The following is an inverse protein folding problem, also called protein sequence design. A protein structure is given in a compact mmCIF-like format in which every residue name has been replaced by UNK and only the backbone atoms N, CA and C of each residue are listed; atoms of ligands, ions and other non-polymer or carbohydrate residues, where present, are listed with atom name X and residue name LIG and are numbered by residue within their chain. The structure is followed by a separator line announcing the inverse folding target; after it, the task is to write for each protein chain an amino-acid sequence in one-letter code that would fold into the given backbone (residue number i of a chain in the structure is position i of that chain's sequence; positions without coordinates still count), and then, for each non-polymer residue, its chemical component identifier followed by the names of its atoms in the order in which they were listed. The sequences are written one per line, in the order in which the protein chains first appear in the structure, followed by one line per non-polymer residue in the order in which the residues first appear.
data_IF_026019468287
#
_entry.id   IF_026019468287
#
_cell.length_a   1.000
_cell.length_b   1.000
_cell.length_c   1.000
_cell.angle_alpha   90.00
_cell.angle_beta   90.00
_cell.angle_gamma   90.00
#
_symmetry.space_group_name_H-M   'P 1'
#
loop_
_entity.id
_entity.type
_entity.pdbx_description
1 polymer ?
#
# COMPACT_ATOMS: atom_id res chain seq x y z
N UNK A 1 27.03 -43.23 10.68
CA UNK A 1 26.17 -42.88 9.29
C UNK A 1 25.98 -43.79 8.17
N UNK A 2 24.41 -43.88 7.80
CA UNK A 2 24.41 -44.53 6.52
C UNK A 2 23.65 -43.26 6.11
N UNK A 3 23.60 -42.99 4.49
CA UNK A 3 22.72 -42.25 4.07
C UNK A 3 21.24 -42.48 3.80
N UNK A 4 20.58 -41.79 3.66
CA UNK A 4 19.18 -41.44 3.58
C UNK A 4 19.22 -41.35 2.14
N UNK A 5 18.61 -42.12 1.61
CA UNK A 5 18.44 -42.23 -0.30
C UNK A 5 17.05 -41.22 -0.67
N UNK A 6 17.02 -40.17 -0.92
CA UNK A 6 16.28 -39.10 -1.51
C UNK A 6 16.02 -39.80 -2.90
N UNK A 7 14.82 -40.88 -2.92
CA UNK A 7 14.15 -41.18 -4.28
C UNK A 7 13.56 -42.12 -4.27
N UNK A 8 12.20 -42.14 -3.79
CA UNK A 8 11.21 -42.82 -4.25
C UNK A 8 10.02 -42.12 -3.40
N UNK A 9 9.77 -41.27 -2.59
CA UNK A 9 8.17 -40.96 -1.80
C UNK A 9 7.07 -40.59 -3.09
N UNK A 10 7.33 -40.87 -3.48
CA UNK A 10 6.51 -40.00 -5.00
C UNK A 10 5.20 -41.27 -5.75
N UNK A 11 5.45 -42.59 -4.97
CA UNK A 11 4.37 -43.32 -5.41
C UNK A 11 3.96 -44.34 -4.75
N UNK A 12 3.11 -43.80 -3.40
CA UNK A 12 2.96 -44.68 -2.51
C UNK A 12 1.19 -45.42 -3.47
N UNK A 13 1.15 -46.32 -4.21
CA UNK A 13 -0.09 -46.80 -4.72
C UNK A 13 -1.06 -46.83 -3.45
N UNK A 14 -0.86 -46.45 -2.09
CA UNK A 14 -2.25 -47.07 -1.63
C UNK A 14 -3.00 -45.58 -0.77
N UNK A 15 -2.41 -44.34 -1.76
CA UNK A 15 -3.28 -43.22 -1.13
C UNK A 15 -4.69 -43.14 -1.36
N UNK A 16 -5.50 -43.74 -0.93
CA UNK A 16 -6.73 -44.33 -0.77
C UNK A 16 -7.09 -42.76 0.20
N UNK A 17 -7.51 -41.51 -0.34
CA UNK A 17 -8.47 -40.51 0.49
C UNK A 17 -9.81 -40.96 0.64
N UNK A 18 -10.02 -41.77 1.45
CA UNK A 18 -11.21 -41.98 1.85
C UNK A 18 -12.11 -40.81 2.42
N UNK A 19 -12.98 -41.13 1.61
CA UNK A 19 -13.99 -39.25 1.58
C UNK A 19 -14.74 -38.85 2.60
N UNK A 20 -14.88 -40.03 3.84
CA UNK A 20 -14.22 -39.45 5.46
C UNK A 20 -13.16 -38.71 5.84
N UNK A 21 -12.13 -39.21 5.63
CA UNK A 21 -10.82 -38.46 5.95
C UNK A 21 -11.23 -37.01 5.32
N UNK A 22 -11.13 -36.46 4.22
CA UNK A 22 -11.44 -35.38 3.31
C UNK A 22 -12.64 -34.52 4.24
N UNK A 23 -13.80 -35.52 4.55
CA UNK A 23 -14.52 -34.70 5.12
C UNK A 23 -14.49 -34.21 6.71
N UNK A 24 -13.36 -35.04 7.28
CA UNK A 24 -13.00 -34.93 8.43
C UNK A 24 -11.89 -33.48 8.24
N UNK A 25 -11.21 -33.37 7.25
CA UNK A 25 -9.90 -32.33 6.97
C UNK A 25 -10.75 -31.05 6.83
N UNK A 26 -11.94 -31.15 6.01
CA UNK A 26 -12.51 -29.74 5.73
C UNK A 26 -13.27 -29.10 6.63
N UNK A 27 -13.80 -30.20 7.53
CA UNK A 27 -14.67 -29.75 8.84
C UNK A 27 -13.55 -29.07 10.06
N UNK A 28 -12.35 -29.58 10.29
CA UNK A 28 -11.47 -29.21 10.65
C UNK A 28 -11.22 -27.97 10.31
N UNK A 29 -10.53 -27.50 8.81
CA UNK A 29 -10.10 -26.39 8.19
C UNK A 29 -11.48 -25.32 8.63
N UNK A 30 -12.51 -25.68 8.31
CA UNK A 30 -13.66 -24.54 8.25
C UNK A 30 -13.72 -24.24 9.82
N UNK A 31 -13.70 -25.09 10.94
CA UNK A 31 -13.73 -24.71 12.57
C UNK A 31 -12.49 -23.69 12.33
N UNK A 32 -11.18 -23.95 12.12
CA UNK A 32 -9.85 -23.26 11.87
C UNK A 32 -10.27 -22.04 11.48
N UNK A 33 -10.99 -21.89 10.15
CA UNK A 33 -10.91 -20.47 9.94
C UNK A 33 -12.40 -20.00 10.78
N UNK A 34 -13.23 -20.57 11.08
CA UNK A 34 -14.38 -19.86 11.84
C UNK A 34 -13.76 -19.49 13.03
N UNK A 35 -13.05 -20.16 13.95
CA UNK A 35 -11.81 -19.12 14.94
C UNK A 35 -11.05 -18.23 14.74
N UNK A 36 -10.61 -18.27 13.78
CA UNK A 36 -9.21 -17.10 13.47
C UNK A 36 -10.82 -15.93 12.53
N UNK A 37 -11.46 -15.92 12.05
CA UNK A 37 -12.71 -14.85 11.77
C UNK A 37 -13.29 -14.72 12.70
N UNK A 38 -13.96 -15.30 13.71
CA UNK A 38 -14.19 -14.55 14.98
C UNK A 38 -13.04 -13.91 15.75
N UNK A 39 -11.77 -14.43 16.49
CA UNK A 39 -10.90 -13.54 16.93
C UNK A 39 -10.39 -12.29 16.14
N UNK A 40 -10.35 -12.39 14.71
CA UNK A 40 -9.68 -11.62 13.72
C UNK A 40 -10.96 -10.44 13.89
N UNK A 41 -12.31 -10.71 14.30
CA UNK A 41 -13.39 -9.76 14.08
C UNK A 41 -13.47 -9.11 15.39
N UNK A 42 -13.15 -9.66 16.47
CA UNK A 42 -13.69 -9.51 17.48
C UNK A 42 -12.45 -8.43 17.98
N UNK A 43 -11.19 -8.49 17.91
CA UNK A 43 -9.86 -7.71 18.16
C UNK A 43 -9.27 -6.97 17.17
N UNK A 44 -9.72 -7.00 15.74
CA UNK A 44 -9.36 -6.09 15.01
C UNK A 44 -10.09 -5.04 15.15
N UNK A 45 -11.57 -5.33 15.02
CA UNK A 45 -12.46 -4.16 14.53
C UNK A 45 -12.39 -3.50 16.45
N UNK A 46 -12.06 -4.05 17.23
CA UNK A 46 -12.01 -3.07 18.84
C UNK A 46 -10.80 -2.23 18.38
N UNK A 47 -9.82 -2.95 17.98
CA UNK A 47 -8.54 -2.03 17.82
C UNK A 47 -8.34 -1.28 16.93
N UNK A 48 -9.31 -1.54 15.52
CA UNK A 48 -9.02 -0.51 14.40
C UNK A 48 -10.13 0.88 15.22
N UNK A 49 -11.39 0.50 15.52
CA UNK A 49 -12.07 1.78 16.88
C UNK A 49 -11.38 2.45 17.50
N UNK A 50 -10.20 1.53 18.39
CA UNK A 50 -9.17 2.46 19.30
C UNK A 50 -8.72 3.09 18.27
N UNK A 51 -7.97 2.70 17.16
CA UNK A 51 -6.87 3.39 16.46
C UNK A 51 -7.68 4.81 15.79
N UNK A 52 -8.74 4.90 15.41
CA UNK A 52 -9.57 5.62 14.81
C UNK A 52 -9.90 6.45 15.88
N UNK A 53 -10.69 6.25 17.21
CA UNK A 53 -10.40 7.32 18.36
C UNK A 53 -9.49 7.93 18.95
N UNK A 54 -8.15 7.02 18.77
CA UNK A 54 -6.84 7.65 20.07
C UNK A 54 -6.55 8.69 19.10
N UNK A 55 -6.63 9.13 17.88
CA UNK A 55 -5.80 10.67 17.54
C UNK A 55 -7.11 11.59 17.95
N UNK A 56 -8.22 11.26 18.51
CA UNK A 56 -9.41 12.44 18.59
C UNK A 56 -8.65 13.63 19.55
N UNK A 57 -7.74 14.07 19.73
CA UNK A 57 -7.56 15.63 20.08
C UNK A 57 -7.36 16.78 19.29
N UNK A 58 -6.66 16.58 18.40
CA UNK A 58 -6.84 17.91 17.27
C UNK A 58 -6.44 17.59 15.77
N UNK A 59 -7.85 17.34 15.33
CA UNK A 59 -7.81 17.51 14.18
C UNK A 59 -7.23 16.30 12.56
N UNK A 60 -6.68 15.07 13.58
CA UNK A 60 -6.09 14.28 12.39
C UNK A 60 -6.57 12.93 12.30
N UNK A 61 -7.90 12.93 12.21
CA UNK A 61 -8.86 12.00 11.75
C UNK A 61 -9.77 12.87 10.54
N UNK A 62 -9.40 13.26 9.96
CA UNK A 62 -10.32 14.09 8.76
C UNK A 62 -9.78 13.57 7.50
N UNK A 63 -10.00 13.16 6.33
CA UNK A 63 -9.80 12.99 4.93
C UNK A 63 -8.78 14.36 4.90
N UNK A 64 -8.09 13.33 4.36
CA UNK A 64 -7.07 14.38 3.20
C UNK A 64 -7.18 13.99 2.01
N UNK A 65 -6.85 15.21 0.95
CA UNK A 65 -6.32 15.00 -0.48
C UNK A 65 -4.81 13.86 -0.35
N UNK A 66 -5.54 12.67 -1.36
CA UNK A 66 -4.49 12.14 -1.21
C UNK A 66 -4.80 10.65 -0.65
N UNK A 67 -5.24 10.51 0.21
CA UNK A 67 -6.19 9.65 0.77
C UNK A 67 -6.44 8.70 -0.04
N UNK A 68 -6.80 7.18 0.78
CA UNK A 68 -7.17 6.21 -0.49
C UNK A 68 -8.68 6.12 0.66
N UNK A 69 -9.28 6.31 -0.22
CA UNK A 69 -10.66 5.92 0.20
C UNK A 69 -11.74 4.82 0.06
N UNK A 70 -12.51 3.91 0.64
CA UNK A 70 -13.52 2.92 -0.28
C UNK A 70 -14.82 3.68 -0.19
N UNK A 71 -15.55 4.44 -1.60
CA UNK A 71 -16.50 4.88 -1.97
C UNK A 71 -18.15 4.66 -1.35
N UNK A 72 -18.64 4.48 -0.50
CA UNK A 72 -20.15 4.04 -0.67
C UNK A 72 -20.80 4.15 -1.64
N UNK A 73 -21.62 3.05 -1.77
CA UNK A 73 -22.59 3.23 -3.15
C UNK A 73 -23.76 2.39 -2.79
N UNK A 74 -24.62 2.76 -2.58
CA UNK A 74 -26.13 2.19 -1.72
C UNK A 74 -26.74 1.52 -3.12
N UNK A 75 -26.51 1.76 -4.57
CA UNK A 75 -26.56 0.48 -5.70
C UNK A 75 -25.81 -0.52 -5.69
N UNK A 76 -25.10 -1.19 -4.75
CA UNK A 76 -24.21 -2.29 -4.49
C UNK A 76 -23.81 -2.75 -3.48
N UNK A 77 -23.52 -3.68 -3.27
CA UNK A 77 -23.47 -4.16 -1.92
C UNK A 77 -21.90 -4.03 -1.35
N UNK A 78 -21.92 -3.91 -0.06
CA UNK A 78 -20.30 -3.02 0.33
C UNK A 78 -19.50 -4.45 -0.03
N UNK A 79 -19.68 -5.38 -0.14
CA UNK A 79 -17.99 -5.88 -1.21
C UNK A 79 -17.50 -5.80 -2.20
N UNK A 80 -18.29 -5.05 -3.40
CA UNK A 80 -18.63 -4.46 -4.81
C UNK A 80 -18.19 -2.48 -4.51
N UNK A 81 -18.25 -2.21 -3.10
CA UNK A 81 -17.75 -0.60 -3.27
C UNK A 81 -16.27 -0.35 -3.64
N UNK A 82 -16.61 0.55 -4.56
CA UNK A 82 -15.14 1.17 -5.11
C UNK A 82 -13.96 1.78 -4.31
N UNK A 83 -12.91 1.27 -4.91
CA UNK A 83 -12.15 1.71 -4.31
C UNK A 83 -11.68 3.52 -5.03
N UNK A 84 -11.26 4.79 -4.68
CA UNK A 84 -10.50 6.22 -4.99
C UNK A 84 -9.55 6.52 -4.10
N UNK A 85 -9.26 7.47 -4.76
CA UNK A 85 -7.94 8.55 -4.00
C UNK A 85 -9.11 9.80 -3.86
N UNK A 86 -8.54 10.48 -2.69
CA UNK A 86 -9.43 11.77 -2.98
C UNK A 86 -8.20 12.62 -3.48
N UNK A 87 -9.22 13.81 -4.27
CA UNK A 87 -8.11 14.74 -5.21
C UNK A 87 -8.51 16.15 -4.40
N UNK A 88 -8.89 16.36 -4.45
CA UNK A 88 -9.46 17.87 -3.36
C UNK A 88 -10.55 17.76 -2.12
N UNK A 89 -10.57 18.22 -1.34
CA UNK A 89 -11.49 17.97 -0.28
C UNK A 89 -12.64 19.61 -0.62
N UNK A 90 -14.09 19.55 -0.18
CA UNK A 90 -14.84 20.26 -0.37
C UNK A 90 -15.29 20.77 0.95
N UNK A 91 -14.45 21.99 1.06
CA UNK A 91 -15.49 22.89 2.52
C UNK A 91 -16.21 24.30 2.61
N UNK A 92 -16.80 23.65 3.71
CA UNK A 92 -18.11 25.50 3.77
C UNK A 92 -17.30 26.20 4.81
N UNK A 93 -18.28 27.09 4.27
CA UNK A 93 -17.89 28.68 4.53
C UNK A 93 -17.23 29.00 5.95
N UNK A 94 -17.88 27.64 7.05
CA UNK A 94 -17.56 27.54 7.85
C UNK A 94 -16.30 27.12 8.09
N UNK A 95 -14.89 26.58 7.34
CA UNK A 95 -14.09 26.18 7.27
C UNK A 95 -14.29 24.23 7.43
N UNK A 96 -15.43 23.56 7.37
CA UNK A 96 -15.56 22.23 7.85
C UNK A 96 -15.45 21.55 6.63
N UNK A 97 -14.72 20.38 6.78
CA UNK A 97 -15.08 20.17 5.00
C UNK A 97 -16.29 18.96 4.88
N UNK A 98 -17.22 19.21 4.34
CA UNK A 98 -18.18 18.11 3.95
C UNK A 98 -18.46 17.00 2.82
N UNK A 99 -17.60 17.48 1.85
CA UNK A 99 -17.34 16.77 0.83
C UNK A 99 -16.06 16.60 0.33
N UNK A 100 -16.02 15.67 -0.16
CA UNK A 100 -14.58 15.54 -1.22
C UNK A 100 -14.83 15.07 -2.75
N UNK A 101 -13.98 14.88 -3.45
CA UNK A 101 -13.58 14.95 -4.58
C UNK A 101 -12.93 13.47 -5.07
N UNK A 102 -13.24 12.40 -5.19
CA UNK A 102 -12.32 11.48 -5.26
C UNK A 102 -12.49 10.86 -7.03
N UNK A 103 -11.32 10.47 -7.02
CA UNK A 103 -10.99 9.57 -8.52
C UNK A 103 -11.27 8.03 -8.30
N UNK A 104 -11.68 7.75 -8.98
CA UNK A 104 -12.10 6.16 -9.09
C UNK A 104 -11.37 5.59 -10.30
N UNK A 105 -10.65 4.58 -10.73
CA UNK A 105 -9.97 4.01 -11.97
C UNK A 105 -10.47 2.57 -11.95
N UNK A 106 -11.68 2.20 -12.19
CA UNK A 106 -12.16 0.82 -12.34
C UNK A 106 -11.25 0.10 -13.29
N UNK A 107 -10.80 -1.11 -13.27
CA UNK A 107 -10.17 -1.88 -14.52
C UNK A 107 -10.66 -1.94 -15.54
N UNK A 108 -9.93 -1.47 -16.53
CA UNK A 108 -10.00 -1.29 -17.98
C UNK A 108 -11.09 -0.46 -18.36
N UNK A 109 -11.59 0.55 -17.72
CA UNK A 109 -12.12 1.79 -17.85
C UNK A 109 -10.84 3.18 -17.55
N UNK A 110 -11.70 4.20 -18.23
CA UNK A 110 -11.06 5.30 -17.56
C UNK A 110 -11.36 5.81 -16.62
N UNK A 111 -10.54 6.48 -15.83
CA UNK A 111 -10.59 7.45 -14.15
C UNK A 111 -11.90 8.10 -14.67
N UNK A 112 -12.51 8.19 -13.84
CA UNK A 112 -13.73 8.95 -13.17
C UNK A 112 -13.84 9.53 -11.97
N UNK A 113 -14.35 10.91 -11.97
CA UNK A 113 -14.20 11.30 -10.39
C UNK A 113 -15.78 11.83 -10.35
N UNK A 114 -16.01 11.53 -8.74
CA UNK A 114 -16.84 11.70 -8.34
C UNK A 114 -16.92 12.26 -7.21
N UNK A 115 -18.20 13.29 -6.95
CA UNK A 115 -17.80 13.94 -5.52
C UNK A 115 -18.96 13.76 -4.45
N UNK A 116 -18.59 13.04 -3.65
CA UNK A 116 -19.39 12.55 -2.62
C UNK A 116 -19.23 13.09 -1.00
N UNK A 117 -20.00 12.78 0.03
CA UNK A 117 -20.43 13.81 1.36
C UNK A 117 -19.15 12.87 2.02
N UNK A 118 -18.63 13.68 2.75
CA UNK A 118 -17.58 12.51 3.67
C UNK A 118 -18.20 11.31 4.27
N UNK A 119 -19.08 11.88 4.95
CA UNK A 119 -20.01 10.62 5.79
C UNK A 119 -19.95 9.50 4.44
N UNK A 120 -19.60 9.38 3.45
CA UNK A 120 -19.43 7.89 2.42
C UNK A 120 -18.57 7.56 1.94
N UNK A 121 -17.27 8.27 2.45
CA UNK A 121 -16.23 7.42 2.06
C UNK A 121 -15.27 7.25 3.28
N UNK A 122 -14.61 6.17 3.72
CA UNK A 122 -14.26 5.27 4.37
C UNK A 122 -12.89 5.29 4.43
N UNK A 123 -11.98 6.51 4.64
CA UNK A 123 -10.45 6.21 4.57
C UNK A 123 -9.87 5.01 5.21
N UNK A 124 -9.09 4.65 4.16
CA UNK A 124 -8.47 3.08 4.53
C UNK A 124 -6.62 3.49 5.53
N UNK A 125 -6.27 3.00 6.21
CA UNK A 125 -4.95 2.72 7.00
C UNK A 125 -4.10 2.89 6.29
N UNK A 126 -3.96 3.61 4.66
CA UNK A 126 -2.78 3.19 4.29
C UNK A 126 -2.52 4.99 4.21
N UNK A 127 -1.32 5.34 4.63
CA UNK A 127 -0.98 6.59 4.27
C UNK A 127 0.61 6.07 3.38
N UNK A 128 0.66 6.92 2.37
CA UNK A 128 2.28 7.18 1.63
C UNK A 128 2.71 8.26 2.92
N UNK A 129 3.02 7.96 3.53
CA UNK A 129 4.06 8.96 4.31
C UNK A 129 5.05 9.77 3.29
N UNK A 130 5.34 10.28 2.38
CA UNK A 130 6.15 10.77 1.29
C UNK A 130 6.41 12.22 1.94
N UNK A 131 6.22 12.73 2.87
CA UNK A 131 6.57 13.92 3.61
C UNK A 131 7.28 14.04 4.70
N UNK A 132 7.48 11.85 5.08
CA UNK A 132 7.88 11.95 5.90
C UNK A 132 9.72 12.13 5.66
N UNK A 133 9.98 11.80 4.28
CA UNK A 133 11.43 11.79 3.86
C UNK A 133 11.77 13.76 3.96
N UNK A 134 11.43 14.39 3.27
CA UNK A 134 11.34 15.28 3.22
C UNK A 134 12.20 16.12 4.02
N UNK A 135 11.29 16.01 5.37
CA UNK A 135 11.42 16.54 6.47
C UNK A 135 13.09 15.97 7.63
N UNK A 136 13.32 14.62 7.04
CA UNK A 136 14.49 14.00 7.49
C UNK A 136 16.34 14.72 7.03
N UNK A 137 15.66 15.39 6.13
CA UNK A 137 16.85 16.02 5.76
C UNK A 137 16.74 17.82 5.86
N UNK A 138 17.66 17.92 7.04
CA UNK A 138 16.74 19.04 8.27
C UNK A 138 16.73 20.34 7.30
N UNK A 139 15.46 21.20 8.24
CA UNK A 139 15.55 22.74 7.72
C UNK A 139 16.16 23.56 8.98
N UNK A 140 17.46 22.78 9.77
CA UNK A 140 17.64 23.82 10.83
C UNK A 140 19.39 23.56 10.91
N UNK A 141 20.28 24.57 10.76
CA UNK A 141 21.55 24.74 10.36
C UNK A 141 22.74 24.88 9.41
N UNK A 142 22.02 25.39 8.40
CA UNK A 142 22.84 25.74 7.06
C UNK A 142 22.31 27.23 6.69
N UNK A 143 21.51 27.74 7.65
CA UNK A 143 21.09 29.12 6.57
C UNK A 143 21.19 30.61 7.66
N UNK A 144 22.34 30.06 8.25
CA UNK A 144 23.47 31.42 8.69
C UNK A 144 24.21 31.92 8.61
N UNK A 145 24.87 30.80 7.40
CA UNK A 145 26.44 30.68 7.37
C UNK A 145 26.78 31.05 5.61
N UNK A 146 25.43 31.39 5.39
CA UNK A 146 26.17 31.59 3.09
C UNK A 146 25.21 33.02 2.83
N UNK A 147 25.20 34.14 3.52
CA UNK A 147 25.04 35.38 3.17
C UNK A 147 26.09 35.83 2.10
N UNK A 148 26.99 34.79 1.53
CA UNK A 148 28.21 34.95 0.92
C UNK A 148 28.19 34.00 -0.71
N UNK A 149 28.61 34.19 -1.66
CA UNK A 149 28.86 33.58 -3.22
C UNK A 149 27.58 32.76 -3.52
N UNK A 150 26.84 33.43 -4.81
CA UNK A 150 26.33 32.89 -6.06
C UNK A 150 27.44 32.58 -6.86
N UNK A 151 27.61 31.07 -6.84
CA UNK A 151 27.53 30.55 -7.62
C UNK A 151 27.39 28.16 -8.05
N UNK A 152 27.15 27.99 -8.26
CA UNK A 152 26.67 26.71 -9.06
C UNK A 152 26.84 25.96 -8.10
N UNK A 153 26.45 24.93 -7.09
CA UNK A 153 26.72 23.91 -7.20
C UNK A 153 25.07 23.16 -7.65
N UNK A 154 25.43 22.32 -8.77
CA UNK A 154 24.33 21.23 -9.26
C UNK A 154 24.55 19.69 -8.31
N UNK A 155 23.28 19.58 -7.25
CA UNK A 155 23.50 18.93 -6.70
C UNK A 155 22.97 17.50 -7.15
N UNK A 156 24.16 16.97 -8.25
CA UNK A 156 24.47 15.39 -8.90
C UNK A 156 24.19 14.76 -7.63
N UNK A 157 22.79 13.67 -7.54
CA UNK A 157 23.04 12.41 -6.38
C UNK A 157 23.83 11.66 -7.23
N UNK A 158 24.46 10.90 -6.07
CA UNK A 158 25.60 10.27 -6.47
C UNK A 158 25.46 8.95 -7.15
N UNK A 159 25.80 8.45 -8.50
CA UNK A 159 25.48 7.45 -8.94
C UNK A 159 25.97 6.02 -8.45
N UNK A 160 24.68 5.08 -8.21
CA UNK A 160 25.06 3.77 -7.61
C UNK A 160 26.31 3.01 -8.52
N UNK A 161 26.92 2.44 -7.87
CA UNK A 161 27.70 1.67 -8.93
C UNK A 161 27.46 0.88 -9.69
N UNK A 162 26.32 0.02 -9.33
CA UNK A 162 25.74 -1.10 -10.56
C UNK A 162 25.41 0.09 -11.68
N UNK A 163 24.81 0.82 -11.53
CA UNK A 163 24.70 1.69 -12.71
C UNK A 163 25.84 2.40 -13.44
N UNK A 164 26.91 2.29 -13.19
CA UNK A 164 28.41 2.70 -13.20
C UNK A 164 28.68 1.33 -14.40
N UNK A 165 28.68 0.38 -13.83
CA UNK A 165 29.07 -0.81 -14.43
C UNK A 165 28.08 -1.05 -15.34
N UNK A 166 26.87 -1.04 -15.15
CA UNK A 166 25.87 -1.56 -16.83
C UNK A 166 26.64 -0.12 -17.58
N UNK A 167 26.95 0.91 -17.56
CA UNK A 167 27.11 2.19 -18.65
C UNK A 167 28.42 0.90 -19.28
N UNK A 168 29.36 0.67 -18.30
CA UNK A 168 30.64 0.09 -18.64
C UNK A 168 30.62 -1.14 -19.76
N UNK A 169 29.55 -2.06 -19.34
CA UNK A 169 29.13 -3.00 -20.09
C UNK A 169 28.24 -2.67 -21.47
N UNK A 170 27.67 -1.70 -21.43
CA UNK A 170 26.96 -1.48 -22.74
C UNK A 170 28.42 -0.07 -23.60
N UNK A 171 29.02 0.68 -22.80
CA UNK A 171 29.77 0.98 -23.98
C UNK A 171 31.19 -0.12 -24.67
N UNK A 172 31.63 -1.04 -23.74
CA UNK A 172 32.45 -2.29 -24.24
C UNK A 172 31.37 -3.09 -25.22
N UNK A 173 30.31 -2.93 -25.43
CA UNK A 173 29.58 -3.76 -26.41
C UNK A 173 29.23 -2.79 -27.25
N UNK A 174 29.15 -1.52 -27.28
CA UNK A 174 29.49 -0.86 -28.20
C UNK A 174 30.69 -0.50 -28.95
N UNK A 175 31.54 -0.83 -28.13
CA UNK A 175 33.11 -0.37 -28.94
C UNK A 175 33.56 -2.35 -29.49
N UNK A 176 32.78 -3.09 -29.17
CA UNK A 176 32.76 -4.36 -29.55
C UNK A 176 32.21 -4.43 -31.11
N UNK A 177 31.40 -3.67 -31.63
CA UNK A 177 30.54 -3.70 -32.36
C UNK A 177 30.93 -2.99 -33.37
N UNK A 178 31.99 -1.67 -33.48
CA UNK A 178 32.34 -1.31 -33.89
C UNK A 178 33.85 -1.38 -34.93
N UNK A 179 34.06 -2.34 -33.99
CA UNK A 179 35.74 -3.00 -34.43
C UNK A 179 35.57 -4.75 -35.16
N UNK A 180 34.24 -4.62 -35.55
CA UNK A 180 34.08 -5.57 -36.89
C UNK A 180 33.06 -5.31 -38.03
#
# INVERSE_FOLDING_TARGET
MPEQDIGNDILDPEFSLNDKDLSRRKKHLSTLMNHFWTRWRDEYLMELRNSHRGKNDNGKGTIRAGDIVVVHDESQPRACWRLGKVERLINGEDGNVRGAIVRISPKGKRPTTLKRSVRLLYPLEVRSDSEAEENRYGKNELDEAIGNEMNQVEVKRPRREAAKRGEERRRKWIEELNDS
#
